data_IF_420671553925
#
_entry.id   IF_420671553925
#
_cell.length_a   1.000
_cell.length_b   1.000
_cell.length_c   1.000
_cell.angle_alpha   90.00
_cell.angle_beta   90.00
_cell.angle_gamma   90.00
#
_symmetry.space_group_name_H-M   'P 1'
#
loop_
_entity.id
_entity.type
_entity.pdbx_description
1 polymer ?
#
# COMPACT_ATOMS: atom_id res chain seq x y z
N UNK A 1 -14.65 -7.18 -10.95
CA UNK A 1 -13.80 -7.46 -10.81
C UNK A 1 -13.48 -6.85 -9.01
N UNK A 2 -13.36 -7.44 -8.09
CA UNK A 2 -13.23 -6.60 -7.11
C UNK A 2 -11.81 -6.68 -5.87
N UNK A 3 -10.88 -5.83 -6.10
CA UNK A 3 -10.06 -6.16 -5.21
C UNK A 3 -10.08 -6.01 -3.85
N UNK A 4 -9.59 -6.38 -2.68
CA UNK A 4 -9.55 -6.68 -1.29
C UNK A 4 -8.34 -6.73 -0.66
N UNK A 5 -8.68 -6.30 0.58
CA UNK A 5 -7.72 -6.44 1.78
C UNK A 5 -8.11 -7.11 2.74
N UNK A 6 -8.10 -7.92 3.20
CA UNK A 6 -8.04 -8.67 4.58
C UNK A 6 -6.94 -8.35 5.85
N UNK A 7 -7.49 -7.68 6.77
CA UNK A 7 -6.67 -7.49 8.23
C UNK A 7 -7.56 -7.94 9.19
N UNK A 8 -6.82 -8.95 10.15
CA UNK A 8 -7.67 -9.28 10.92
C UNK A 8 -8.99 -9.95 10.42
N UNK A 9 -9.89 -10.01 11.64
CA UNK A 9 -11.68 -10.03 10.88
C UNK A 9 -12.33 -8.88 9.87
N UNK A 10 -11.24 -8.46 9.34
CA UNK A 10 -12.43 -7.26 8.47
C UNK A 10 -11.69 -7.53 6.97
N UNK A 11 -12.42 -7.28 6.16
CA UNK A 11 -12.16 -7.46 4.79
C UNK A 11 -12.94 -6.19 4.02
N UNK A 12 -11.61 -5.65 3.79
CA UNK A 12 -12.32 -4.12 2.96
C UNK A 12 -12.20 -4.08 1.05
N UNK A 13 -13.22 -3.94 0.67
CA UNK A 13 -13.01 -3.13 -0.74
C UNK A 13 -11.59 -1.76 -1.00
N UNK A 14 -10.76 -2.44 -1.49
CA UNK A 14 -10.31 -1.32 -2.20
C UNK A 14 -10.45 -1.29 -3.94
N UNK A 15 -9.61 0.12 -4.33
CA UNK A 15 -9.49 0.49 -6.08
C UNK A 15 -8.76 -0.28 -6.20
N UNK A 16 -8.83 -0.96 -7.44
CA UNK A 16 -7.03 -1.13 -8.58
C UNK A 16 -5.96 -0.92 -8.24
N UNK A 17 -6.36 0.87 -7.98
CA UNK A 17 -4.87 1.53 -7.78
C UNK A 17 -4.18 1.28 -6.10
N UNK A 18 -5.12 1.02 -5.44
CA UNK A 18 -4.48 0.98 -4.12
C UNK A 18 -3.96 -0.61 -4.12
N UNK A 19 -4.50 -2.00 -4.74
CA UNK A 19 -4.19 -2.78 -4.97
C UNK A 19 -2.82 -3.15 -5.27
N UNK A 20 -2.61 -2.54 -6.71
CA UNK A 20 -1.76 -2.16 -7.08
C UNK A 20 -0.53 -1.77 -6.44
N UNK A 21 -0.54 -0.51 -6.05
CA UNK A 21 0.21 0.21 -5.25
C UNK A 21 0.71 -0.49 -3.89
N UNK A 22 -0.07 -1.22 -3.23
CA UNK A 22 0.18 -2.00 -2.13
C UNK A 22 1.15 -3.34 -2.52
N UNK A 23 0.62 -4.09 -3.08
CA UNK A 23 1.48 -4.66 -4.08
C UNK A 23 2.95 -4.61 -4.65
N UNK A 24 2.94 -3.70 -5.13
CA UNK A 24 4.50 -3.11 -5.45
C UNK A 24 4.94 -2.39 -4.38
N UNK A 25 4.63 -1.91 -3.23
CA UNK A 25 4.90 -1.96 -1.63
C UNK A 25 5.93 -3.69 -1.27
N UNK A 26 4.86 -4.43 -1.41
CA UNK A 26 4.95 -5.44 -0.97
C UNK A 26 6.30 -6.24 -1.68
N UNK A 27 6.78 -6.49 -3.01
CA UNK A 27 7.92 -6.09 -3.70
C UNK A 27 9.15 -5.93 -3.19
N UNK A 28 9.30 -4.23 -2.39
CA UNK A 28 10.51 -4.26 -2.19
C UNK A 28 11.00 -4.81 -1.41
N UNK A 29 12.09 -4.81 -1.30
CA UNK A 29 13.24 -5.40 -0.46
C UNK A 29 13.21 -4.58 1.20
N UNK A 30 12.65 -4.95 2.05
CA UNK A 30 12.38 -4.24 3.27
C UNK A 30 13.41 -4.26 4.01
N UNK A 31 13.96 -3.21 4.45
CA UNK A 31 15.13 -2.98 5.60
C UNK A 31 14.50 -1.52 5.93
N UNK A 32 13.58 -1.72 7.40
CA UNK A 32 13.46 -0.67 7.75
C UNK A 32 14.22 0.25 8.51
N UNK A 33 14.24 1.84 8.67
CA UNK A 33 13.36 2.08 7.77
C UNK A 33 14.23 1.89 6.06
N UNK A 34 13.11 2.18 4.79
CA UNK A 34 13.46 2.05 3.50
C UNK A 34 13.23 3.25 3.30
N UNK A 35 13.99 3.84 1.95
CA UNK A 35 13.47 5.23 1.06
C UNK A 35 12.74 4.90 -0.22
N UNK A 36 11.58 5.09 0.01
CA UNK A 36 10.90 4.97 -1.43
C UNK A 36 10.46 5.85 -2.29
N UNK A 37 10.26 5.61 -3.49
CA UNK A 37 10.02 6.60 -4.47
C UNK A 37 8.22 6.60 -5.03
N UNK A 38 7.94 7.37 -5.31
CA UNK A 38 6.89 7.29 -5.88
C UNK A 38 6.59 7.00 -7.01
N UNK A 39 7.72 7.00 -7.88
CA UNK A 39 7.50 6.11 -9.63
C UNK A 39 8.43 5.04 -9.50
N UNK A 40 8.04 3.88 -8.25
CA UNK A 40 8.31 3.01 -8.16
C UNK A 40 6.70 2.01 -7.76
N UNK A 41 6.08 2.93 -7.35
CA UNK A 41 4.38 2.51 -6.96
C UNK A 41 3.52 2.71 -7.97
N UNK A 42 3.80 2.16 -9.47
CA UNK A 42 3.01 1.74 -10.52
C UNK A 42 2.76 3.40 -11.17
N UNK A 43 3.66 4.13 -11.55
CA UNK A 43 3.50 5.78 -11.70
C UNK A 43 1.79 6.31 -11.59
N UNK A 44 1.31 6.16 -10.80
CA UNK A 44 0.44 6.91 -10.33
C UNK A 44 1.24 8.50 -9.39
N UNK A 45 -0.27 9.69 -9.20
CA UNK A 45 0.67 10.88 -8.93
C UNK A 45 0.88 10.40 -7.45
N UNK A 46 1.64 11.73 -6.61
CA UNK A 46 2.10 11.67 -5.41
C UNK A 46 0.74 11.55 -4.32
N UNK A 47 -0.10 12.46 -5.07
CA UNK A 47 -1.62 12.44 -4.16
C UNK A 47 -2.09 11.26 -4.27
N UNK A 48 -2.23 10.69 -5.19
CA UNK A 48 -2.93 9.23 -5.16
C UNK A 48 -2.43 8.29 -4.36
N UNK A 49 -1.03 8.33 -4.22
CA UNK A 49 -0.03 6.93 -3.62
C UNK A 49 -0.42 7.93 -2.33
N UNK A 50 -0.13 9.01 -1.95
CA UNK A 50 -0.39 9.42 -0.51
C UNK A 50 -1.99 8.67 -0.10
N UNK A 51 -2.85 9.22 -0.58
CA UNK A 51 -4.40 9.02 -0.20
C UNK A 51 -3.65 7.93 0.00
N UNK A 52 -3.87 6.46 -0.88
CA UNK A 52 -3.31 5.24 -0.74
C UNK A 52 -3.00 4.87 1.13
N UNK A 53 -1.45 5.54 1.11
CA UNK A 53 -0.95 5.10 2.02
C UNK A 53 -1.17 5.58 3.59
N UNK A 54 -2.12 6.75 3.43
CA UNK A 54 -2.81 7.15 4.40
C UNK A 54 -3.96 6.02 4.93
N UNK A 55 -4.35 5.48 3.75
CA UNK A 55 -5.62 4.55 3.97
C UNK A 55 -4.69 3.12 4.41
N UNK A 56 -3.52 2.54 3.76
CA UNK A 56 -2.95 1.20 4.90
C UNK A 56 -2.64 1.93 5.91
N UNK A 57 -1.90 3.09 6.03
CA UNK A 57 -1.44 3.63 7.45
C UNK A 57 -2.77 3.09 8.79
N UNK A 58 -4.37 3.67 8.15
CA UNK A 58 -5.77 3.41 9.20
C UNK A 58 -5.52 1.91 9.12
N UNK A 59 -5.49 1.14 8.24
CA UNK A 59 -5.40 -0.34 8.59
C UNK A 59 -4.47 -0.75 9.34
N UNK A 60 -3.69 -0.76 10.01
CA UNK A 60 -2.37 -1.45 10.04
C UNK A 60 -1.59 -2.19 9.53
N UNK A 61 -1.63 -2.08 8.11
CA UNK A 61 -1.18 -2.39 7.09
C UNK A 61 0.85 -1.78 6.96
N UNK A 62 1.04 -0.42 7.41
CA UNK A 62 2.36 0.12 6.91
C UNK A 62 2.40 1.51 7.89
N UNK A 63 3.61 1.44 8.19
CA UNK A 63 3.58 2.71 9.16
C UNK A 63 4.69 3.90 7.64
N UNK A 64 4.92 4.81 7.11
CA UNK A 64 5.44 5.81 6.90
C UNK A 64 5.49 7.57 7.35
N UNK A 65 6.31 7.90 6.57
CA UNK A 65 6.60 9.30 6.77
C UNK A 65 7.06 10.13 5.62
N UNK A 66 6.53 11.21 4.91
CA UNK A 66 6.58 11.57 3.64
C UNK A 66 8.13 12.28 3.98
N UNK A 67 8.94 12.72 2.92
CA UNK A 67 10.51 12.87 3.07
C UNK A 67 10.48 14.28 1.97
N UNK A 68 9.48 14.27 0.54
CA UNK A 68 8.97 15.28 0.10
C UNK A 68 8.14 14.88 -1.56
N UNK A 69 8.15 16.05 -2.18
CA UNK A 69 7.11 15.37 -2.62
C UNK A 69 7.07 14.32 -4.26
N UNK A 70 8.12 13.69 -3.67
CA UNK A 70 8.29 12.62 -4.70
C UNK A 70 8.60 11.42 -3.69
N UNK A 71 9.10 10.71 -2.56
CA UNK A 71 9.44 10.19 -1.98
C UNK A 71 8.99 10.04 -0.36
N UNK A 72 9.05 8.89 -0.27
CA UNK A 72 8.85 8.57 1.33
C UNK A 72 9.73 7.53 1.92
N UNK A 73 9.88 7.67 3.61
CA UNK A 73 10.10 6.41 4.25
C UNK A 73 9.20 5.79 4.64
N UNK A 74 9.04 4.49 4.63
CA UNK A 74 8.75 2.84 4.92
C UNK A 74 9.90 2.58 6.27
N UNK A 75 8.67 2.55 7.12
CA UNK A 75 8.82 3.02 8.76
C UNK A 75 8.52 1.12 9.21
N UNK A 76 7.68 0.68 8.52
CA UNK A 76 7.10 -0.66 9.26
C UNK A 76 5.99 -0.86 8.36
N UNK A 77 6.35 -2.17 8.12
CA UNK A 77 5.51 -3.52 7.10
C UNK A 77 4.71 -4.63 8.04
N UNK A 78 3.57 -4.72 7.87
CA UNK A 78 2.95 -5.59 8.85
C UNK A 78 2.48 -6.62 7.68
N UNK A 79 2.66 -7.95 7.68
CA UNK A 79 2.67 -9.42 6.80
C UNK A 79 1.43 -9.85 7.23
N UNK A 80 0.95 -9.42 8.26
CA UNK A 80 -0.29 -10.26 9.15
C UNK A 80 -1.65 -10.19 8.27
N UNK A 81 -1.99 -9.95 7.05
CA UNK A 81 -3.30 -9.55 6.10
C UNK A 81 -2.56 -10.29 4.80
N UNK A 82 -4.25 -10.21 4.31
CA UNK A 82 -4.14 -11.35 2.72
C UNK A 82 -4.27 -9.66 1.65
N UNK A 83 -4.39 -9.93 0.62
CA UNK A 83 -4.19 -8.97 -0.56
C UNK A 83 -4.82 -9.81 -1.64
N UNK A 84 -5.72 -10.21 -1.98
CA UNK A 84 -6.56 -10.57 -2.93
C UNK A 84 -7.67 -10.18 -3.64
N UNK A 85 -8.11 -10.54 -5.22
CA UNK A 85 -8.98 -10.62 -6.23
C UNK A 85 -10.21 -11.77 -5.98
N UNK A 86 -11.46 -10.93 -6.24
CA UNK A 86 -12.59 -11.62 -6.54
C UNK A 86 -13.39 -11.28 -7.81
N UNK A 87 -13.53 -12.03 -8.64
CA UNK A 87 -14.23 -12.20 -9.63
C UNK A 87 -15.49 -12.79 -9.44
N UNK A 88 -16.53 -11.55 -9.45
CA UNK A 88 -17.81 -12.19 -9.40
C UNK A 88 -18.87 -12.58 -10.38
N UNK A 89 -17.87 -13.65 -11.33
CA UNK A 89 -18.43 -14.87 -12.52
C UNK A 89 -19.53 -15.12 -11.91
#
# INVERSE_FOLDING_TARGET
MTYNITIGNKTIEITESGYHILKAVLDIEFSPPTVVSFCSLGGYSAQHINHWLNHFTSFGVLDYEGINSTTFRLLKLNKNFELFITNNQ
#
